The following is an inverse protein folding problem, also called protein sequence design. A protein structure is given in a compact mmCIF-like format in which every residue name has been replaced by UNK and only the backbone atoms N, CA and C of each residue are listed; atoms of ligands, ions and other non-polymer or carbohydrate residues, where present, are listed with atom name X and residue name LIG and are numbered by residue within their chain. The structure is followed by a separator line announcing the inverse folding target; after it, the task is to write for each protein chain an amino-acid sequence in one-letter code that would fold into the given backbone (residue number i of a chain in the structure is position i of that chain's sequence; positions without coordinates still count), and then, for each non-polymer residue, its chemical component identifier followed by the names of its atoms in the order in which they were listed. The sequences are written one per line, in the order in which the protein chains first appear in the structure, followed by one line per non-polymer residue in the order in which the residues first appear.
data_IF_948228455566
#
_entry.id   IF_948228455566
#
_cell.length_a   1.000
_cell.length_b   1.000
_cell.length_c   1.000
_cell.angle_alpha   90.00
_cell.angle_beta   90.00
_cell.angle_gamma   90.00
#
_symmetry.space_group_name_H-M   'P 1'
#
loop_
_entity.id
_entity.type
_entity.pdbx_description
1 polymer ?
#
# COMPACT_ATOMS: atom_id res chain seq x y z
N UNK A 1 8.97 9.38 15.59
CA UNK A 1 9.15 8.71 14.16
C UNK A 1 8.20 8.24 13.66
N UNK A 2 7.90 7.91 12.89
CA UNK A 2 6.78 7.11 11.71
C UNK A 2 7.65 6.48 11.00
N UNK A 3 7.38 5.15 11.19
CA UNK A 3 8.51 3.88 10.28
C UNK A 3 7.18 4.26 8.87
N UNK A 4 7.41 4.22 7.34
CA UNK A 4 7.43 3.90 6.45
C UNK A 4 7.62 2.90 5.68
N UNK A 5 6.96 1.82 5.15
CA UNK A 5 7.19 0.48 4.31
C UNK A 5 7.12 0.24 2.88
N UNK A 6 7.73 0.16 2.43
CA UNK A 6 7.24 0.36 0.64
C UNK A 6 6.92 -1.16 0.99
N UNK A 7 5.99 -1.04 -0.54
CA UNK A 7 4.94 -2.29 -0.66
C UNK A 7 5.17 -3.05 -1.82
N UNK A 8 6.83 -2.69 -2.25
CA UNK A 8 6.65 -3.14 -3.58
C UNK A 8 8.64 -3.41 -3.44
N UNK A 9 9.36 -2.99 -2.27
CA UNK A 9 10.62 -2.95 -2.29
C UNK A 9 11.29 -3.77 -0.90
N UNK A 10 10.16 -3.31 0.29
CA UNK A 10 10.50 -3.07 1.84
C UNK A 10 10.86 -2.22 2.13
N UNK A 11 11.89 -1.30 1.64
CA UNK A 11 12.72 -0.52 2.11
C UNK A 11 12.06 0.27 3.27
N UNK A 12 12.70 0.41 4.24
CA UNK A 12 11.94 0.68 5.11
C UNK A 12 12.49 2.64 5.46
N UNK A 13 11.73 3.78 5.62
CA UNK A 13 11.97 5.21 5.65
C UNK A 13 11.64 5.82 7.22
N UNK A 14 12.14 6.23 8.29
CA UNK A 14 12.01 7.32 8.97
C UNK A 14 11.37 8.45 8.91
N UNK A 15 10.33 8.39 8.75
CA UNK A 15 9.88 10.01 8.39
C UNK A 15 9.36 10.84 9.60
N UNK A 16 9.60 12.09 9.66
CA UNK A 16 9.40 12.60 11.01
C UNK A 16 7.65 13.01 11.20
N UNK A 17 6.90 12.72 12.23
CA UNK A 17 5.89 12.29 12.66
C UNK A 17 5.22 14.09 12.87
N UNK A 18 5.88 15.07 12.58
CA UNK A 18 5.28 16.31 12.62
C UNK A 18 5.43 16.57 10.83
N UNK A 19 5.81 16.06 9.87
CA UNK A 19 6.09 15.99 8.23
C UNK A 19 4.66 15.14 8.12
N UNK A 20 4.59 13.83 8.46
CA UNK A 20 3.16 13.31 8.32
C UNK A 20 1.35 13.87 8.66
N UNK A 21 2.10 14.66 10.07
CA UNK A 21 0.85 15.00 10.23
C UNK A 21 0.18 16.18 9.28
N UNK A 22 1.54 17.06 9.13
CA UNK A 22 1.29 18.79 8.10
C UNK A 22 0.47 17.46 6.73
N UNK A 23 0.94 16.80 6.21
CA UNK A 23 0.48 16.39 5.09
C UNK A 23 -0.74 16.03 5.12
N UNK A 24 -1.21 14.83 6.16
CA UNK A 24 -2.49 14.55 6.72
C UNK A 24 -3.68 15.96 6.91
N UNK A 25 -2.63 16.90 7.41
CA UNK A 25 -3.80 18.12 7.77
C UNK A 25 -4.01 18.77 6.23
N UNK A 26 -3.42 19.10 5.17
CA UNK A 26 -3.05 19.31 4.08
C UNK A 26 -3.65 18.77 2.99
N UNK A 27 -4.05 17.12 3.27
CA UNK A 27 -4.68 16.69 2.44
C UNK A 27 -6.15 16.25 2.49
N UNK A 28 -6.79 17.42 2.34
CA UNK A 28 -8.54 17.71 2.17
C UNK A 28 -9.13 16.36 1.36
N UNK A 29 -8.39 14.87 1.12
CA UNK A 29 -9.07 14.38 0.41
C UNK A 29 -9.96 12.90 1.35
N UNK A 30 -9.84 11.93 0.97
CA UNK A 30 -10.19 10.52 1.78
C UNK A 30 -9.28 10.51 3.14
N UNK A 31 -10.18 10.52 4.41
CA UNK A 31 -9.44 10.95 5.95
C UNK A 31 -9.01 9.29 6.12
N UNK A 32 -9.72 7.97 5.42
CA UNK A 32 -9.30 6.96 5.45
C UNK A 32 -8.00 6.17 5.01
N UNK A 33 -7.35 7.24 3.78
CA UNK A 33 -6.15 7.20 3.43
C UNK A 33 -4.79 8.42 4.18
N UNK A 34 -3.90 6.95 4.69
CA UNK A 34 -2.73 7.89 5.25
C UNK A 34 -1.83 8.45 3.59
N UNK A 35 -1.35 9.73 4.40
CA UNK A 35 -0.40 10.74 3.12
C UNK A 35 0.48 9.16 2.68
N UNK A 36 0.53 9.78 1.28
CA UNK A 36 0.90 8.55 0.57
C UNK A 36 2.15 9.06 -0.46
N UNK A 37 3.43 8.20 0.18
CA UNK A 37 4.98 8.75 0.27
C UNK A 37 5.17 7.73 -0.91
N UNK A 38 6.16 8.18 -1.71
CA UNK A 38 6.94 7.63 -2.85
C UNK A 38 8.46 7.22 -2.24
N UNK A 39 8.67 5.73 -2.16
CA UNK A 39 9.68 5.58 -1.81
C UNK A 39 10.74 5.95 -2.76
N UNK A 40 11.78 6.46 -1.94
CA UNK A 40 13.18 6.76 -2.60
C UNK A 40 13.58 5.82 -3.52
N UNK A 41 13.83 4.36 -3.22
CA UNK A 41 14.68 3.61 -3.98
C UNK A 41 14.34 3.37 -5.06
N UNK A 42 13.13 2.79 -4.94
CA UNK A 42 11.92 2.80 -5.89
C UNK A 42 10.69 3.07 -6.64
N UNK A 43 10.75 4.49 -5.88
CA UNK A 43 9.57 4.94 -6.28
C UNK A 43 8.29 4.28 -6.21
N UNK A 44 7.64 3.63 -5.61
CA UNK A 44 6.82 2.79 -5.07
C UNK A 44 6.00 2.98 -4.15
N UNK A 45 5.02 2.75 -3.86
CA UNK A 45 3.97 2.77 -2.70
C UNK A 45 4.70 2.77 -1.13
N UNK A 46 4.82 3.88 -0.58
CA UNK A 46 4.86 3.15 0.96
C UNK A 46 3.44 3.61 1.45
N UNK A 47 3.59 2.64 3.41
CA UNK A 47 2.61 2.79 4.23
C UNK A 47 3.35 2.59 5.25
N UNK A 48 2.56 3.60 6.19
CA UNK A 48 3.12 3.70 7.46
C UNK A 48 3.25 2.07 8.32
N UNK A 49 3.65 2.02 9.08
CA UNK A 49 3.71 0.67 9.83
C UNK A 49 2.34 0.78 11.28
N UNK A 50 2.52 1.87 11.79
CA UNK A 50 1.58 2.22 12.55
C UNK A 50 1.68 3.94 12.61
N UNK A 51 0.23 4.80 12.49
CA UNK A 51 -0.05 6.18 12.48
C UNK A 51 -0.94 6.03 12.51
N UNK A 52 -1.53 7.19 13.52
CA UNK A 52 -2.98 8.07 14.08
C UNK A 52 -2.68 9.08 13.17
N UNK A 53 -3.70 9.23 12.50
CA UNK A 53 -4.23 10.88 12.19
C UNK A 53 -4.54 11.55 12.52
N UNK A 54 -4.69 12.96 12.29
CA UNK A 54 -5.57 14.03 13.19
C UNK A 54 -6.88 13.92 13.14
N UNK A 55 -7.59 13.39 11.76
CA UNK A 55 -9.26 12.69 12.09
C UNK A 55 -9.11 11.59 12.99
N UNK A 56 -8.52 11.16 13.12
CA UNK A 56 -8.60 10.06 14.83
C UNK A 56 -8.64 8.55 13.91
N UNK A 57 -8.37 8.46 12.77
CA UNK A 57 -8.19 7.01 11.90
C UNK A 57 -6.54 6.44 12.42
N UNK A 58 -6.83 5.16 12.20
CA UNK A 58 -5.17 4.76 12.97
C UNK A 58 -5.27 3.48 11.73
N UNK A 59 -4.06 4.03 11.51
CA UNK A 59 -3.41 3.55 10.04
C UNK A 59 -2.36 2.23 10.51
N UNK A 60 -3.02 1.19 10.17
CA UNK A 60 -1.58 -0.30 10.26
C UNK A 60 -1.79 -1.03 9.08
N UNK A 61 -0.33 -1.37 8.60
CA UNK A 61 0.35 -2.16 7.60
C UNK A 61 -0.49 -3.46 7.45
N UNK A 62 -0.61 -3.67 8.91
CA UNK A 62 -1.04 -5.21 8.93
C UNK A 62 -2.26 -5.46 9.00
N UNK A 63 -3.21 -4.62 8.64
CA UNK A 63 -4.96 -4.17 7.76
C UNK A 63 -4.39 -4.56 6.68
N UNK A 64 -3.60 -3.93 5.56
CA UNK A 64 -3.55 -4.22 4.44
C UNK A 64 -2.82 -5.45 3.59
N UNK A 65 -1.74 -5.94 4.19
CA UNK A 65 -1.18 -6.83 4.21
C UNK A 65 -1.84 -8.35 4.41
N UNK A 66 -3.09 -8.62 5.45
CA UNK A 66 -4.12 -9.56 5.27
C UNK A 66 -4.81 -9.42 4.77
N UNK A 67 -5.17 -8.13 3.75
CA UNK A 67 -6.57 -7.85 2.99
C UNK A 67 -5.85 -8.12 1.30
N UNK A 68 -4.46 -8.42 1.07
CA UNK A 68 -3.40 -8.45 -0.36
C UNK A 68 -3.79 -10.06 -0.23
N UNK A 69 -3.18 -11.04 1.17
CA UNK A 69 -3.86 -12.53 1.27
C UNK A 69 -5.09 -12.66 0.52
N UNK A 70 -5.59 -12.09 1.28
CA UNK A 70 -7.58 -12.80 0.75
C UNK A 70 -7.92 -12.65 -0.59
N UNK A 71 -7.06 -11.52 -1.08
CA UNK A 71 -7.29 -11.14 -2.77
C UNK A 71 -6.43 -12.15 -3.70
N UNK A 72 -5.68 -12.71 -3.29
CA UNK A 72 -4.43 -13.60 -4.25
C UNK A 72 -5.01 -14.50 -4.31
N UNK A 73 -5.69 -15.16 -3.64
CA UNK A 73 -6.36 -16.83 -3.52
C UNK A 73 -7.42 -16.87 -5.01
N UNK A 74 -7.61 -15.88 -5.45
CA UNK A 74 -8.52 -15.59 -6.10
C UNK A 74 -8.72 -15.71 -7.51
N UNK A 75 -7.14 -15.52 -7.78
CA UNK A 75 -6.91 -15.36 -9.39
C UNK A 75 -5.62 -16.58 -10.34
N UNK A 76 -6.10 -17.51 -9.56
CA UNK A 76 -5.58 -19.20 -10.04
C UNK A 76 -6.26 -19.87 -10.66
N UNK A 77 -7.13 -19.07 -11.60
CA UNK A 77 -8.07 -19.86 -12.46
C UNK A 77 -8.44 -19.17 -13.80
N UNK A 78 -7.70 -18.60 -14.68
CA UNK A 78 -7.53 -18.10 -15.60
C UNK A 78 -6.35 -18.07 -16.61
N UNK A 79 -5.33 -19.57 -16.50
CA UNK A 79 -4.97 -19.47 -17.77
C UNK A 79 -4.92 -21.11 -18.10
N UNK A 80 -5.81 -20.83 -18.87
CA UNK A 80 -5.46 -21.85 -19.95
C UNK A 80 -5.81 -21.58 -21.54
N UNK A 81 -4.40 -21.36 -22.12
CA UNK A 81 -4.01 -20.90 -23.16
C UNK A 81 -5.12 -22.16 -24.03
N UNK A 82 -6.01 -21.89 -25.64
CA UNK A 82 -5.42 -21.28 -26.30
C UNK A 82 -4.73 -21.75 -27.70
N UNK A 83 -5.93 -22.06 -28.56
CA UNK A 83 -5.47 -22.24 -30.15
C UNK A 83 -4.96 -23.33 -30.62
N UNK A 84 -5.91 -24.60 -31.21
CA UNK A 84 -5.42 -25.67 -31.97
C UNK A 84 -6.33 -25.65 -33.28
N UNK A 85 -5.77 -24.99 -34.22
CA UNK A 85 -6.26 -25.06 -35.75
C UNK A 85 -5.47 -26.67 -36.44
N UNK A 86 -6.22 -27.03 -36.92
CA UNK A 86 -6.07 -27.78 -38.56
C UNK A 86 -6.24 -29.23 -38.03
N UNK A 87 -7.09 -29.61 -39.42
CA UNK A 87 -6.91 -30.86 -40.04
C UNK A 87 -6.79 -32.41 -40.13
N UNK A 88 -7.78 -33.28 -40.23
CA UNK A 88 -8.18 -34.14 -40.67
C UNK A 88 -9.96 -34.64 -40.51
#
# INVERSE_FOLDING_TARGET
MVNYICLNCEATEDILFNLVRNFDRMDDRDPNVPPQLACEACGGEMYPESYKGVHGYEYRIENRLTKKEAAQSTQNRAKGNGCGMEKR
#
